data_IF_969920264702
#
_entry.id   IF_969920264702
#
_cell.length_a   1.000
_cell.length_b   1.000
_cell.length_c   1.000
_cell.angle_alpha   90.00
_cell.angle_beta   90.00
_cell.angle_gamma   90.00
#
_symmetry.space_group_name_H-M   'P 1'
#
loop_
_entity.id
_entity.type
_entity.pdbx_description
1 polymer ?
#
# COMPACT_ATOMS: atom_id res chain seq x y z
N UNK A 1 17.52 -4.67 -14.55
CA UNK A 1 18.02 -5.29 -13.16
C UNK A 1 19.02 -4.76 -12.24
N UNK A 2 18.31 -2.88 -12.36
CA UNK A 2 19.72 -2.00 -11.41
C UNK A 2 18.72 -1.04 -11.05
N UNK A 3 18.00 -0.93 -11.22
CA UNK A 3 17.20 0.56 -10.47
C UNK A 3 16.35 0.09 -9.05
N UNK A 4 16.12 -0.94 -8.55
CA UNK A 4 15.71 -1.26 -7.61
C UNK A 4 16.36 -1.20 -6.24
N UNK A 5 18.16 -1.16 -6.25
CA UNK A 5 19.18 -0.84 -5.05
C UNK A 5 19.32 0.68 -4.91
N UNK A 6 19.29 1.31 -5.92
CA UNK A 6 19.72 3.06 -6.03
C UNK A 6 18.79 3.70 -5.11
N UNK A 7 17.43 3.45 -5.23
CA UNK A 7 16.32 3.78 -5.08
C UNK A 7 16.18 3.13 -3.21
N UNK A 8 16.27 1.84 -3.42
CA UNK A 8 17.02 1.83 -1.54
C UNK A 8 17.85 2.22 -0.98
N UNK A 9 18.86 2.90 -1.57
CA UNK A 9 20.02 3.53 -1.30
C UNK A 9 19.69 4.74 -1.06
N UNK A 10 19.05 5.57 -1.86
CA UNK A 10 18.17 6.84 -1.69
C UNK A 10 16.91 7.00 -0.38
N UNK A 11 15.96 6.19 -0.03
CA UNK A 11 15.08 6.09 0.60
C UNK A 11 16.18 5.90 2.15
N UNK A 12 17.45 5.26 2.32
CA UNK A 12 17.90 4.51 3.30
C UNK A 12 18.60 6.23 3.68
N UNK A 13 19.47 6.49 2.75
CA UNK A 13 20.10 8.16 2.89
C UNK A 13 18.88 9.45 3.26
N UNK A 14 17.66 9.53 3.11
CA UNK A 14 16.56 10.33 3.00
C UNK A 14 16.23 10.10 5.07
N UNK A 15 16.19 8.81 5.57
CA UNK A 15 15.99 8.49 6.54
C UNK A 15 17.16 9.20 7.51
N UNK A 16 18.62 8.93 7.40
CA UNK A 16 19.43 9.49 8.21
C UNK A 16 19.47 11.14 7.96
N UNK A 17 18.95 11.82 6.56
CA UNK A 17 18.07 13.17 6.92
C UNK A 17 17.36 13.33 7.72
N UNK A 18 15.86 13.07 8.04
CA UNK A 18 15.11 12.77 8.29
C UNK A 18 15.54 13.09 9.89
N UNK A 19 16.30 11.91 10.13
CA UNK A 19 16.74 11.39 11.91
C UNK A 19 17.94 13.21 12.04
N UNK A 20 18.19 14.05 11.54
CA UNK A 20 18.71 15.29 11.61
C UNK A 20 17.80 16.07 11.90
N UNK A 21 16.28 16.00 11.61
CA UNK A 21 15.82 17.15 11.82
C UNK A 21 14.41 16.67 12.74
N UNK A 22 14.19 16.04 13.86
CA UNK A 22 13.72 15.42 14.34
C UNK A 22 14.52 15.56 15.81
N UNK A 23 13.77 16.44 16.75
CA UNK A 23 14.02 17.13 17.42
C UNK A 23 15.04 16.31 18.77
N UNK A 24 15.83 16.96 19.54
CA UNK A 24 16.84 15.97 20.41
C UNK A 24 16.48 16.17 21.43
N UNK A 25 14.88 15.83 21.68
CA UNK A 25 14.08 15.27 23.02
C UNK A 25 13.85 14.24 23.77
N UNK A 26 14.90 13.61 23.88
CA UNK A 26 14.91 12.25 24.99
C UNK A 26 15.36 11.33 24.89
N UNK A 27 16.26 11.12 23.59
CA UNK A 27 17.48 9.45 23.60
C UNK A 27 18.22 10.32 22.92
N UNK A 28 19.66 9.94 23.87
CA UNK A 28 20.79 10.51 23.89
C UNK A 28 21.85 9.77 22.50
N UNK A 29 21.07 8.38 22.51
CA UNK A 29 21.65 7.31 21.59
C UNK A 29 20.82 6.36 21.10
N UNK A 30 21.26 6.47 19.68
CA UNK A 30 20.10 5.76 19.08
C UNK A 30 20.19 4.34 19.10
N UNK A 31 19.75 3.35 19.90
CA UNK A 31 19.65 2.09 20.63
C UNK A 31 19.54 1.40 19.47
N UNK A 32 18.47 1.55 18.00
CA UNK A 32 18.18 0.79 16.95
C UNK A 32 19.14 0.33 16.30
N UNK A 33 20.38 1.00 16.47
CA UNK A 33 21.87 0.82 15.55
C UNK A 33 22.19 -0.90 15.91
N UNK A 34 22.05 -1.27 17.33
CA UNK A 34 22.70 -1.84 18.16
C UNK A 34 21.63 -3.46 18.24
N UNK A 35 20.45 -3.45 17.22
CA UNK A 35 19.34 -4.28 17.16
C UNK A 35 19.72 -4.84 15.38
N UNK A 36 20.72 -6.66 15.99
CA UNK A 36 20.56 -6.87 14.89
C UNK A 36 19.52 -7.92 14.01
N UNK A 37 19.36 -7.10 13.09
CA UNK A 37 18.05 -7.51 11.86
C UNK A 37 17.62 -8.90 12.08
N UNK A 38 17.00 -9.98 12.45
CA UNK A 38 17.06 -11.29 12.07
C UNK A 38 17.01 -11.16 10.29
N UNK A 39 17.77 -12.44 9.80
CA UNK A 39 17.58 -12.65 8.52
C UNK A 39 16.52 -13.11 8.16
N UNK A 40 15.76 -12.67 6.82
CA UNK A 40 14.08 -12.76 6.54
C UNK A 40 14.07 -14.62 6.60
N UNK A 41 13.70 -15.15 6.99
CA UNK A 41 13.28 -16.63 6.48
C UNK A 41 13.17 -16.57 4.80
N UNK A 42 13.75 -17.76 4.44
CA UNK A 42 13.81 -17.89 2.85
C UNK A 42 13.12 -19.48 3.07
N UNK A 43 12.44 -19.87 4.01
CA UNK A 43 11.57 -21.40 3.80
C UNK A 43 10.79 -21.96 3.65
N UNK A 44 9.40 -20.70 3.64
CA UNK A 44 8.10 -21.11 3.46
C UNK A 44 7.59 -19.69 2.68
N UNK A 45 7.09 -19.84 1.66
CA UNK A 45 5.94 -19.04 1.17
C UNK A 45 4.58 -19.44 1.90
N UNK A 46 4.03 -18.35 2.17
CA UNK A 46 2.77 -18.36 2.59
C UNK A 46 1.90 -18.29 1.37
N UNK A 47 0.92 -19.54 1.34
CA UNK A 47 -0.03 -19.54 0.83
C UNK A 47 -0.82 -18.58 0.06
N UNK A 48 -0.89 -18.37 -0.48
CA UNK A 48 -1.98 -17.03 -1.35
C UNK A 48 -3.33 -17.52 -1.54
N UNK A 49 -4.32 -16.44 -1.57
CA UNK A 49 -5.47 -16.71 -1.90
C UNK A 49 -5.98 -16.77 -3.38
N UNK A 50 -6.55 -18.19 -3.71
CA UNK A 50 -6.79 -17.91 -4.92
C UNK A 50 -8.69 -17.17 -5.22
N UNK A 51 -8.79 -17.80 -6.39
CA UNK A 51 -10.17 -17.15 -6.60
C UNK A 51 -11.37 -18.51 -5.56
N UNK A 52 -11.18 -19.58 -5.32
CA UNK A 52 -11.70 -20.28 -4.54
C UNK A 52 -12.16 -19.87 -3.17
N UNK A 53 -10.76 -19.11 -2.65
CA UNK A 53 -11.11 -18.30 -0.92
C UNK A 53 -11.74 -17.24 -1.35
N UNK A 54 -11.53 -16.17 -2.35
CA UNK A 54 -12.59 -14.92 -2.64
C UNK A 54 -13.90 -15.41 -2.33
N UNK A 55 -14.68 -16.58 -3.35
CA UNK A 55 -15.58 -16.87 -3.34
C UNK A 55 -16.05 -17.29 -2.08
N UNK A 56 -15.50 -18.13 -1.14
CA UNK A 56 -15.90 -18.16 0.25
C UNK A 56 -15.83 -17.28 1.13
N UNK A 57 -15.11 -16.17 1.04
CA UNK A 57 -15.88 -14.98 1.68
C UNK A 57 -16.59 -13.81 1.10
N UNK A 58 -16.77 -14.25 -0.03
CA UNK A 58 -17.72 -13.36 -0.90
C UNK A 58 -19.57 -14.49 -0.74
N UNK A 59 -19.63 -15.38 0.11
CA UNK A 59 -20.27 -16.14 0.34
C UNK A 59 -20.85 -15.74 2.12
N UNK A 60 -20.00 -15.98 2.40
CA UNK A 60 -19.98 -15.63 4.29
C UNK A 60 -20.49 -14.72 4.11
N UNK A 61 -20.03 -13.19 3.46
CA UNK A 61 -20.55 -12.06 3.64
C UNK A 61 -21.34 -10.95 2.49
N UNK A 62 -22.83 -10.38 2.86
CA UNK A 62 -23.05 -10.04 1.51
C UNK A 62 -22.47 -8.60 1.32
N UNK A 63 -23.12 -7.73 -0.06
CA UNK A 63 -22.09 -6.72 -0.33
C UNK A 63 -22.80 -5.72 0.52
N UNK A 64 -23.53 -5.49 1.40
CA UNK A 64 -24.10 -4.10 2.20
C UNK A 64 -23.33 -4.67 3.44
N UNK A 65 -22.27 -5.48 3.83
CA UNK A 65 -21.72 -5.37 4.68
C UNK A 65 -20.20 -4.87 5.20
N UNK A 66 -20.05 -4.34 5.64
CA UNK A 66 -17.91 -4.13 5.94
C UNK A 66 -17.33 -4.56 6.00
N UNK A 67 -17.19 -6.11 5.84
CA UNK A 67 -16.15 -6.99 5.92
C UNK A 67 -16.01 -7.51 4.29
N UNK A 68 -17.29 -7.14 3.83
CA UNK A 68 -17.34 -7.28 2.46
C UNK A 68 -16.40 -5.81 1.54
N UNK A 69 -17.07 -4.76 1.51
CA UNK A 69 -16.58 -3.95 1.26
C UNK A 69 -15.34 -3.65 1.33
N UNK A 70 -14.49 -3.58 2.49
CA UNK A 70 -13.38 -3.94 2.85
C UNK A 70 -12.20 -4.54 2.28
N UNK A 71 -13.11 -5.91 2.57
CA UNK A 71 -12.52 -7.03 1.04
C UNK A 71 -12.26 -6.53 -0.18
N UNK A 72 -13.52 -6.17 -0.72
CA UNK A 72 -13.24 -6.02 -2.09
C UNK A 72 -12.05 -4.25 -2.69
N UNK A 73 -12.37 -3.16 -1.64
CA UNK A 73 -11.39 -2.15 -1.84
C UNK A 73 -9.76 -2.87 -1.49
N UNK A 74 -10.12 -3.49 -0.53
CA UNK A 74 -7.98 -3.76 -0.42
C UNK A 74 -7.84 -4.79 -1.55
N UNK A 75 -8.59 -5.36 -2.38
CA UNK A 75 -8.50 -6.76 -3.77
C UNK A 75 -8.12 -5.93 -4.44
N UNK A 76 -9.26 -4.74 -5.09
CA UNK A 76 -8.81 -3.71 -5.92
C UNK A 76 -7.46 -3.04 -5.93
N UNK A 77 -7.44 -2.20 -5.01
CA UNK A 77 -6.72 -1.27 -4.76
C UNK A 77 -5.05 -1.31 -4.01
N UNK A 78 -5.12 -2.58 -3.38
CA UNK A 78 -4.08 -2.96 -2.57
C UNK A 78 -4.07 -2.04 -1.38
N UNK A 79 -5.13 -1.00 -0.93
CA UNK A 79 -5.23 -0.27 0.50
C UNK A 79 -4.85 -0.99 1.67
N UNK A 80 -4.27 -0.74 2.53
CA UNK A 80 -4.02 -1.16 4.03
C UNK A 80 -5.32 -1.39 4.43
N UNK A 81 -5.30 -2.15 5.15
CA UNK A 81 -6.49 -2.40 6.12
C UNK A 81 -7.12 -1.45 6.79
N UNK A 82 -5.84 -0.58 7.22
CA UNK A 82 -6.40 0.17 8.12
C UNK A 82 -6.80 1.55 7.70
N UNK A 83 -6.03 1.67 5.90
CA UNK A 83 -7.03 2.54 5.28
C UNK A 83 -7.97 2.21 4.59
N UNK A 84 -8.49 1.37 4.26
CA UNK A 84 -9.74 0.79 3.82
C UNK A 84 -10.53 0.64 4.78
N UNK A 85 -10.78 0.50 6.14
CA UNK A 85 -12.07 0.25 6.88
C UNK A 85 -12.59 1.98 7.20
N UNK A 86 -11.64 3.15 6.72
CA UNK A 86 -11.73 4.44 6.72
C UNK A 86 -12.08 5.17 5.54
N UNK A 87 -11.75 4.15 4.78
CA UNK A 87 -12.30 4.92 3.64
C UNK A 87 -13.68 5.30 3.56
N UNK A 88 -14.31 6.50 2.86
CA UNK A 88 -15.67 6.84 3.04
C UNK A 88 -16.12 7.98 1.57
N UNK A 89 -17.15 8.43 1.49
CA UNK A 89 -17.23 9.39 0.58
C UNK A 89 -16.35 10.49 -0.16
N UNK A 90 -15.96 10.56 1.14
CA UNK A 90 -14.74 12.62 1.09
C UNK A 90 -13.59 12.07 0.61
N UNK A 91 -13.40 10.66 0.51
CA UNK A 91 -11.95 10.38 -0.27
C UNK A 91 -12.32 10.27 -1.10
N UNK A 92 -13.14 10.27 -2.09
CA UNK A 92 -14.09 10.21 -3.90
C UNK A 92 -13.70 11.62 -4.45
N UNK A 93 -12.97 11.63 -4.91
CA UNK A 93 -12.99 13.34 -6.05
C UNK A 93 -14.37 13.52 -7.11
N UNK A 94 -14.87 14.21 -7.69
CA UNK A 94 -16.03 14.14 -8.48
C UNK A 94 -15.25 13.45 -10.16
N UNK A 95 -13.92 13.43 -10.31
CA UNK A 95 -13.63 13.47 -11.53
C UNK A 95 -13.17 11.37 -11.17
N UNK A 96 -13.11 10.59 -10.36
CA UNK A 96 -13.20 8.97 -10.18
C UNK A 96 -11.79 8.94 -9.37
N UNK A 97 -10.83 10.28 -8.85
CA UNK A 97 -10.16 9.77 -7.75
C UNK A 97 -10.11 9.67 -6.65
N UNK A 98 -9.45 8.67 -5.80
CA UNK A 98 -9.83 8.71 -4.39
C UNK A 98 -8.05 9.47 -4.10
N UNK A 99 -8.25 10.21 -3.39
CA UNK A 99 -7.19 11.02 -2.42
C UNK A 99 -7.65 11.10 -1.00
N UNK A 100 -6.32 10.80 -0.23
CA UNK A 100 -6.22 10.69 1.13
C UNK A 100 -4.78 10.50 1.27
N UNK A 101 -5.03 10.81 2.83
CA UNK A 101 -3.02 10.64 3.17
C UNK A 101 -2.94 9.23 4.31
N UNK A 102 -2.42 8.51 3.75
CA UNK A 102 -2.13 7.16 4.32
C UNK A 102 -1.38 7.54 6.11
N UNK A 103 -1.97 6.46 6.65
CA UNK A 103 -2.47 6.57 8.12
C UNK A 103 -0.69 5.92 9.10
N UNK A 104 -0.30 5.14 7.89
CA UNK A 104 1.21 4.94 8.05
C UNK A 104 2.29 5.24 8.03
N UNK A 105 2.76 6.00 6.84
CA UNK A 105 3.43 6.95 6.26
C UNK A 105 3.22 8.01 6.63
N UNK A 106 2.08 8.80 6.41
CA UNK A 106 1.71 10.26 6.39
C UNK A 106 1.83 10.36 4.86
N UNK A 107 2.14 9.45 3.73
CA UNK A 107 2.21 9.97 2.36
C UNK A 107 0.94 10.46 1.97
N UNK A 108 0.95 11.33 1.17
CA UNK A 108 -0.42 11.46 0.07
C UNK A 108 -0.68 10.60 -1.06
N UNK A 109 -1.65 9.99 -1.02
CA UNK A 109 -1.99 9.17 -2.04
C UNK A 109 -3.50 9.61 -2.90
N UNK A 110 -2.74 8.95 -4.13
CA UNK A 110 -4.03 9.47 -5.21
C UNK A 110 -3.95 8.58 -6.01
N UNK A 111 -4.98 7.74 -6.77
CA UNK A 111 -5.19 6.47 -7.70
C UNK A 111 -6.57 6.22 -7.85
N UNK A 112 -6.70 6.14 -9.67
CA UNK A 112 -8.17 5.97 -10.22
C UNK A 112 -8.89 5.25 -9.65
N UNK A 113 -10.82 5.03 -9.04
CA UNK A 113 -11.58 4.09 -8.98
C UNK A 113 -12.46 4.12 -9.65
N UNK A 114 -12.78 4.73 -10.80
CA UNK A 114 -14.17 4.97 -11.49
C UNK A 114 -13.46 6.12 -12.84
N UNK A 115 -12.50 5.68 -13.46
CA UNK A 115 -12.31 6.80 -14.55
C UNK A 115 -11.37 5.87 -15.52
N UNK A 116 -12.22 5.57 -16.91
CA UNK A 116 -10.79 5.30 -17.94
C UNK A 116 -9.34 5.73 -17.64
N UNK A 117 -8.18 4.92 -18.36
CA UNK A 117 -7.12 4.94 -18.02
C UNK A 117 -7.03 6.04 -19.38
N UNK A 118 -5.86 6.72 -19.67
CA UNK A 118 -5.33 7.71 -20.26
C UNK A 118 -4.84 7.09 -21.89
N UNK A 119 -5.54 7.50 -22.71
CA UNK A 119 -5.11 7.00 -24.13
C UNK A 119 -3.75 5.95 -23.96
N UNK A 120 -2.68 6.72 -23.49
CA UNK A 120 -1.38 6.24 -23.77
C UNK A 120 -0.97 5.47 -22.93
N UNK A 121 -1.65 5.44 -21.39
CA UNK A 121 -1.54 4.52 -20.81
C UNK A 121 -2.40 2.76 -20.44
N UNK A 122 -3.27 2.98 -21.44
CA UNK A 122 -4.34 2.43 -21.70
C UNK A 122 -3.09 1.35 -23.06
N UNK A 123 -2.96 1.96 -24.56
CA UNK A 123 -2.10 1.24 -25.20
C UNK A 123 -0.43 0.43 -24.63
N UNK A 124 0.13 0.79 -23.45
CA UNK A 124 0.98 0.00 -22.98
C UNK A 124 0.18 -0.89 -21.95
N UNK A 125 -0.74 -0.50 -21.44
CA UNK A 125 -1.52 -1.48 -20.23
C UNK A 125 -2.03 -2.73 -21.20
N UNK A 126 -2.64 -2.55 -22.64
CA UNK A 126 -2.92 -3.83 -22.89
C UNK A 126 -2.09 -4.36 -23.46
N UNK A 127 -0.60 -3.95 -23.86
CA UNK A 127 0.57 -4.84 -24.76
C UNK A 127 1.13 -5.61 -23.46
N UNK A 128 0.82 -5.20 -22.42
CA UNK A 128 1.19 -6.31 -21.04
C UNK A 128 0.31 -7.64 -20.76
N UNK A 129 -0.43 -7.51 -21.60
CA UNK A 129 -1.95 -8.53 -21.37
C UNK A 129 -1.87 -9.41 -22.38
N UNK A 130 -1.30 -9.18 -23.62
CA UNK A 130 -1.08 -10.26 -24.66
C UNK A 130 0.21 -11.18 -24.64
#
# INVERSE_FOLDING_TARGET
>A
MLISLEMRRAHVANLAEISGLAQPRMIEKNWALHVEMPKPQTGQRHQRWGDEHIQVFRKQWATDKPQRLTMELMLFTGMRICDAVRCGPRWVECDGWIKFKQKKTKGDVLFSFNRDLAEFVDNEAHEFLE
#
